data_IF_937218530058
#
_entry.id   IF_937218530058
#
_cell.length_a   1.000
_cell.length_b   1.000
_cell.length_c   1.000
_cell.angle_alpha   90.00
_cell.angle_beta   90.00
_cell.angle_gamma   90.00
#
_symmetry.space_group_name_H-M   'P 1'
#
loop_
_entity.id
_entity.type
_entity.pdbx_description
1 polymer ?
#
# COMPACT_ATOMS: atom_id res chain seq x y z
N UNK A 1 0.81 19.21 8.13
CA UNK A 1 0.79 17.74 8.16
C UNK A 1 2.02 17.67 9.55
N UNK A 2 1.26 16.83 10.67
CA UNK A 2 2.25 16.68 11.72
C UNK A 2 3.89 16.15 11.75
N UNK A 3 4.88 16.86 12.19
CA UNK A 3 6.26 16.14 12.11
C UNK A 3 5.77 14.22 12.36
N UNK A 4 4.64 14.27 13.75
CA UNK A 4 4.50 12.64 13.64
C UNK A 4 4.11 11.78 12.99
N UNK A 5 3.06 12.47 12.22
CA UNK A 5 2.29 11.98 11.57
C UNK A 5 3.26 10.88 9.80
N UNK A 6 4.26 12.31 9.50
CA UNK A 6 5.62 12.47 8.64
C UNK A 6 6.06 11.26 8.96
N UNK A 7 6.92 11.38 10.42
CA UNK A 7 7.56 9.86 11.01
C UNK A 7 7.05 8.77 10.62
N UNK A 8 5.61 8.84 11.24
CA UNK A 8 4.99 7.19 10.65
C UNK A 8 4.75 6.98 9.36
N UNK A 9 4.41 7.69 8.77
CA UNK A 9 4.04 7.12 7.77
C UNK A 9 5.81 7.04 6.67
N UNK A 10 6.88 7.40 6.76
CA UNK A 10 7.89 7.02 6.36
C UNK A 10 8.11 5.34 6.94
N UNK A 11 8.36 5.52 8.50
CA UNK A 11 8.15 4.69 9.12
C UNK A 11 7.86 2.92 8.50
N UNK A 12 6.46 3.47 8.22
CA UNK A 12 5.29 2.66 7.36
C UNK A 12 5.69 1.87 6.17
N UNK A 13 6.17 2.82 5.54
CA UNK A 13 6.57 3.41 3.81
C UNK A 13 7.99 1.91 4.10
N UNK A 14 8.71 2.55 4.92
CA UNK A 14 10.27 2.00 4.37
C UNK A 14 9.74 0.35 5.07
N UNK A 15 9.02 0.04 6.79
CA UNK A 15 9.10 -1.44 6.74
C UNK A 15 8.60 -2.32 5.52
N UNK A 16 6.96 -1.32 4.47
CA UNK A 16 6.55 -2.31 3.53
C UNK A 16 7.57 -2.30 2.56
N UNK A 17 8.56 -1.50 2.31
CA UNK A 17 9.19 -1.54 1.08
C UNK A 17 10.47 -2.40 1.24
N UNK A 18 10.79 -2.98 2.55
CA UNK A 18 11.83 -3.94 3.41
C UNK A 18 11.50 -5.22 2.79
N UNK A 19 10.23 -5.24 3.67
CA UNK A 19 9.58 -6.76 3.86
C UNK A 19 8.52 -7.17 2.50
N UNK A 20 7.94 -6.63 1.94
CA UNK A 20 6.53 -6.31 0.88
C UNK A 20 5.91 -6.94 1.69
N UNK A 21 5.37 -6.67 3.09
CA UNK A 21 4.35 -7.41 3.80
C UNK A 21 2.93 -6.65 3.59
N UNK A 22 1.59 -7.38 3.37
CA UNK A 22 1.03 -6.67 3.27
C UNK A 22 -0.04 -5.29 3.53
N UNK A 23 -0.60 -4.72 3.95
CA UNK A 23 -0.85 -3.75 4.67
C UNK A 23 -1.66 -4.43 5.89
N UNK A 24 -2.23 -5.33 5.92
CA UNK A 24 -2.80 -6.13 6.95
C UNK A 24 -1.47 -6.50 8.40
N UNK A 25 -0.74 -6.65 7.82
CA UNK A 25 0.43 -7.38 8.53
C UNK A 25 0.90 -6.20 9.04
N UNK A 26 1.31 -5.01 8.35
CA UNK A 26 2.28 -3.91 8.45
C UNK A 26 1.31 -2.85 9.95
N UNK A 27 -0.18 -3.07 9.48
CA UNK A 27 -1.13 -2.86 10.58
C UNK A 27 -0.73 -3.17 11.60
N UNK A 28 -0.83 -4.31 11.94
CA UNK A 28 -0.71 -5.33 13.33
C UNK A 28 0.71 -4.90 14.14
N UNK A 29 1.64 -4.55 13.08
CA UNK A 29 3.12 -4.74 13.53
C UNK A 29 3.24 -3.19 13.88
N UNK A 30 2.19 -2.29 13.33
CA UNK A 30 2.78 -0.53 14.00
C UNK A 30 1.41 -0.33 15.05
N UNK A 31 0.48 -1.42 14.95
CA UNK A 31 -0.82 -1.51 16.06
C UNK A 31 -1.43 -0.20 15.63
N UNK A 32 -1.86 0.13 14.98
CA UNK A 32 -2.36 0.80 14.03
C UNK A 32 -4.01 -0.08 13.13
N UNK A 33 -4.86 0.87 12.59
CA UNK A 33 -5.79 0.15 12.18
C UNK A 33 -5.35 0.26 10.47
N UNK A 34 -5.79 -0.96 9.75
CA UNK A 34 -5.63 -0.82 8.51
C UNK A 34 -6.08 0.01 7.46
N UNK A 35 -7.11 0.59 7.99
CA UNK A 35 -7.48 1.74 7.62
C UNK A 35 -6.42 3.13 7.50
N UNK A 36 -5.83 3.19 8.80
CA UNK A 36 -4.96 4.00 8.76
C UNK A 36 -3.45 4.00 8.09
N UNK A 37 -3.16 3.06 7.83
CA UNK A 37 -1.70 2.54 7.18
C UNK A 37 -2.87 2.97 5.95
N UNK A 38 -3.78 2.57 4.91
CA UNK A 38 -3.87 2.64 3.79
C UNK A 38 -3.98 4.11 3.69
N UNK A 39 -5.04 4.77 4.23
CA UNK A 39 -4.72 6.35 4.55
C UNK A 39 -3.11 6.73 4.52
N UNK A 40 -2.60 6.70 5.11
CA UNK A 40 -1.28 7.29 4.93
C UNK A 40 -0.46 6.68 4.05
N UNK A 41 -0.49 5.56 3.54
CA UNK A 41 -0.02 5.34 1.99
C UNK A 41 -0.12 5.68 0.99
N UNK A 42 -2.00 5.97 1.00
CA UNK A 42 -2.94 6.04 -0.61
C UNK A 42 -2.57 8.05 -0.03
N UNK A 43 -3.18 8.81 0.62
CA UNK A 43 -2.85 10.07 0.44
C UNK A 43 -1.54 11.21 1.44
N UNK A 44 -1.08 10.31 2.20
CA UNK A 44 -0.16 11.29 2.84
C UNK A 44 1.30 10.82 2.17
N UNK A 45 1.85 9.64 1.92
CA UNK A 45 2.27 9.35 1.64
C UNK A 45 3.27 10.48 0.29
N UNK A 46 1.95 10.19 -0.82
CA UNK A 46 2.11 10.92 -1.91
C UNK A 46 2.90 12.11 -1.46
N UNK A 47 2.21 12.94 -0.72
CA UNK A 47 2.48 14.24 -0.17
C UNK A 47 3.98 14.34 0.21
N UNK A 48 4.45 13.28 0.79
CA UNK A 48 5.80 13.54 1.87
C UNK A 48 6.74 12.94 1.08
N UNK A 49 6.54 12.11 -0.10
CA UNK A 49 7.61 11.16 -1.03
C UNK A 49 7.40 10.41 -1.76
N UNK A 50 6.71 11.15 -3.11
CA UNK A 50 6.72 10.65 -4.20
C UNK A 50 7.06 9.39 -4.71
N UNK A 51 8.66 9.33 -4.78
CA UNK A 51 9.10 8.06 -5.08
C UNK A 51 8.90 6.90 -4.44
N UNK A 52 8.84 7.00 -3.45
CA UNK A 52 8.46 6.00 -1.72
C UNK A 52 6.81 5.59 -2.48
N UNK A 53 5.40 6.28 -2.98
CA UNK A 53 4.48 6.44 -3.27
C UNK A 53 4.51 5.23 -4.19
N UNK A 54 5.39 5.45 -5.20
CA UNK A 54 5.30 4.82 -5.98
C UNK A 54 5.79 3.36 -6.17
N UNK A 55 6.81 3.35 -5.20
CA UNK A 55 7.07 2.00 -4.84
C UNK A 55 6.18 1.21 -4.28
N UNK A 56 5.74 1.73 -3.09
CA UNK A 56 4.64 1.37 -2.48
C UNK A 56 3.49 0.85 -3.19
N UNK A 57 2.97 1.78 -4.54
CA UNK A 57 1.99 1.04 -5.23
C UNK A 57 2.19 0.07 -6.27
N UNK A 58 3.17 0.48 -6.54
CA UNK A 58 4.02 -1.22 -7.32
C UNK A 58 3.58 -2.35 -6.45
N UNK A 59 4.30 -2.11 -4.88
CA UNK A 59 4.27 -3.21 -4.14
C UNK A 59 2.83 -3.68 -4.04
N UNK A 60 2.07 -2.91 -3.86
CA UNK A 60 0.47 -3.07 -3.46
C UNK A 60 -0.13 -3.75 -4.90
N UNK A 61 0.35 -3.48 -6.39
CA UNK A 61 -0.45 -3.57 -7.33
C UNK A 61 0.00 -5.05 -7.43
N UNK A 62 1.08 -5.59 -7.60
CA UNK A 62 1.81 -7.08 -7.26
C UNK A 62 0.74 -7.63 -6.03
N UNK A 63 0.35 -7.47 -5.08
CA UNK A 63 -0.34 -8.09 -3.88
C UNK A 63 -2.11 -8.27 -4.49
N UNK A 64 -2.34 -7.20 -5.47
CA UNK A 64 -3.86 -7.93 -5.85
C UNK A 64 -3.32 -8.28 -7.17
N UNK A 65 -2.76 -8.28 -7.73
CA UNK A 65 -3.08 -9.30 -8.74
C UNK A 65 -2.55 -10.45 -8.66
N UNK A 66 -1.90 -10.87 -7.73
CA UNK A 66 -1.88 -12.48 -7.03
C UNK A 66 -2.78 -12.78 -6.31
N UNK A 67 -3.78 -11.85 -5.87
CA UNK A 67 -5.02 -12.47 -5.13
C UNK A 67 -5.93 -12.55 -6.32
N UNK A 68 -6.17 -11.53 -7.31
CA UNK A 68 -6.97 -11.77 -8.70
C UNK A 68 -6.80 -13.10 -9.57
N UNK A 69 -5.24 -13.51 -9.55
CA UNK A 69 -5.00 -14.60 -10.20
C UNK A 69 -5.44 -16.52 -9.63
N UNK A 70 -5.74 -15.79 -7.77
CA UNK A 70 -6.27 -17.03 -7.16
C UNK A 70 -7.54 -16.91 -7.07
N UNK A 71 -8.47 -15.79 -7.62
CA UNK A 71 -9.38 -15.96 -7.58
C UNK A 71 -10.41 -16.53 -8.34
N UNK A 72 -9.52 -16.29 -9.48
CA UNK A 72 -9.44 -17.29 -10.79
C UNK A 72 -10.76 -16.21 -11.44
N UNK A 73 -10.77 -15.28 -11.44
CA UNK A 73 -11.53 -15.14 -12.67
C UNK A 73 -11.56 -13.77 -13.56
N UNK A 74 -11.40 -13.67 -14.13
CA UNK A 74 -11.49 -13.02 -14.40
C UNK A 74 -11.48 -11.87 -14.85
N UNK A 75 -11.86 -11.96 -15.49
CA UNK A 75 -12.20 -10.94 -15.60
C UNK A 75 -11.98 -9.75 -15.98
N UNK A 76 -11.93 -9.95 -16.31
CA UNK A 76 -11.46 -9.20 -16.80
C UNK A 76 -11.19 -8.26 -17.29
N UNK A 77 -11.27 -8.57 -17.00
CA UNK A 77 -11.83 -7.50 -17.43
C UNK A 77 -11.45 -7.02 -17.77
N UNK A 78 -11.29 -6.82 -17.43
CA UNK A 78 -11.55 -5.98 -17.06
C UNK A 78 -11.08 -4.96 -17.72
N UNK A 79 -11.76 -5.10 -17.19
CA UNK A 79 -11.51 -4.07 -17.11
C UNK A 79 -11.17 -3.63 -17.50
N UNK A 80 -10.88 -3.71 -17.80
CA UNK A 80 -10.65 -3.26 -18.09
C UNK A 80 -10.31 -2.93 -18.62
N UNK A 81 -10.26 -2.47 -18.48
CA UNK A 81 -10.06 -1.57 -18.58
C UNK A 81 -10.11 -1.53 -19.25
N UNK A 82 -10.18 -1.78 -19.03
CA UNK A 82 -9.94 -0.70 -19.15
C UNK A 82 -9.27 0.25 -19.68
N UNK A 83 -9.83 -0.62 -19.41
CA UNK A 83 -8.83 -0.08 -19.71
C UNK A 83 -9.32 0.50 -20.11
#
# INVERSE_FOLDING_TARGET
MSAYIIKRVLSIANHIIDTKETIRETAKKFNISKSTVHKDLQERLYQIDINKYNIIKQIMNEHIETRHIKGGESTRQLFERKK
#
